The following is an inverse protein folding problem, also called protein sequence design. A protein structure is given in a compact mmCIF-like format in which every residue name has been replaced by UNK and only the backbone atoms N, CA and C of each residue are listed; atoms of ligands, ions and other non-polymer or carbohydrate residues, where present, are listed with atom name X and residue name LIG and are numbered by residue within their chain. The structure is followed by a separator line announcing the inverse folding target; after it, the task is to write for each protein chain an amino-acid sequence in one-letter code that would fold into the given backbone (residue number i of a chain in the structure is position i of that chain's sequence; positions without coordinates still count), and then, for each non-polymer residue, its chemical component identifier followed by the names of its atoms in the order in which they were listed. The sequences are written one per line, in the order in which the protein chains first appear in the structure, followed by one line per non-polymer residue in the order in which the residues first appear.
data_IF_202687234728
#
_entry.id   IF_202687234728
#
_cell.length_a   1.000
_cell.length_b   1.000
_cell.length_c   1.000
_cell.angle_alpha   90.00
_cell.angle_beta   90.00
_cell.angle_gamma   90.00
#
_symmetry.space_group_name_H-M   'P 1'
#
loop_
_entity.id
_entity.type
_entity.pdbx_description
1 polymer ?
#
# COMPACT_ATOMS: atom_id res chain seq x y z
N UNK A 1 22.58 -12.94 19.77
CA UNK A 1 23.27 -11.62 19.00
C UNK A 1 23.86 -12.00 17.46
N UNK A 2 23.07 -11.52 16.65
CA UNK A 2 23.81 -11.83 15.02
C UNK A 2 23.60 -10.76 14.41
N UNK A 3 25.06 -10.14 14.32
CA UNK A 3 25.71 -8.99 13.37
C UNK A 3 24.41 -8.76 12.40
N UNK A 4 23.92 -7.55 12.74
CA UNK A 4 23.10 -6.20 11.90
C UNK A 4 24.00 -5.73 11.10
N UNK A 5 24.91 -6.29 10.18
CA UNK A 5 25.72 -5.71 9.33
C UNK A 5 25.07 -4.88 7.97
N UNK A 6 25.12 -3.62 7.97
CA UNK A 6 24.50 -2.81 7.13
C UNK A 6 24.43 -2.75 5.79
N UNK A 7 23.87 -3.62 5.12
CA UNK A 7 23.94 -3.53 3.94
C UNK A 7 24.30 -2.04 3.00
N UNK A 8 25.34 -2.09 1.87
CA UNK A 8 25.53 -1.34 0.94
C UNK A 8 24.65 -0.25 0.63
N UNK A 9 24.22 0.84 0.50
CA UNK A 9 23.43 2.09 0.24
C UNK A 9 23.04 1.69 -0.97
N UNK A 10 23.29 1.20 -1.92
CA UNK A 10 23.09 0.60 -3.08
C UNK A 10 22.37 -0.59 -3.07
N UNK A 11 22.00 -1.45 -2.22
CA UNK A 11 21.42 -2.84 -2.39
C UNK A 11 19.81 -2.83 -2.40
N UNK A 12 19.41 -3.15 -2.88
CA UNK A 12 18.00 -3.39 -2.92
C UNK A 12 17.06 -3.73 -1.56
N UNK A 13 16.12 -2.82 -1.14
CA UNK A 13 15.48 -3.31 0.11
C UNK A 13 14.01 -4.38 -0.15
N UNK A 14 13.53 -4.54 -1.22
CA UNK A 14 12.81 -5.42 -1.85
C UNK A 14 12.98 -5.78 -2.88
N UNK A 15 13.98 -7.40 -3.02
CA UNK A 15 13.92 -7.93 -4.51
C UNK A 15 13.05 -9.53 -4.88
N UNK A 16 12.08 -8.75 -5.83
CA UNK A 16 11.29 -10.08 -6.46
C UNK A 16 12.10 -10.35 -7.91
N UNK A 17 12.17 -12.03 -8.41
CA UNK A 17 12.84 -12.35 -9.23
C UNK A 17 11.73 -13.30 -9.67
N UNK A 18 11.28 -13.61 -10.81
CA UNK A 18 10.12 -14.11 -11.38
C UNK A 18 9.23 -15.10 -10.73
N UNK A 19 8.26 -14.01 -9.63
CA UNK A 19 8.07 -13.75 -9.10
C UNK A 19 6.45 -14.15 -9.26
N UNK A 20 5.46 -14.57 -8.59
CA UNK A 20 4.13 -15.00 -9.61
C UNK A 20 3.53 -15.44 -8.00
N UNK A 21 2.13 -15.35 -8.48
CA UNK A 21 0.94 -15.08 -6.86
C UNK A 21 0.05 -15.59 -7.42
N UNK A 22 -0.77 -16.25 -6.81
CA UNK A 22 -2.13 -17.21 -7.63
C UNK A 22 -2.79 -17.93 -6.12
N UNK A 23 -4.00 -17.47 -7.08
CA UNK A 23 -5.27 -18.55 -5.63
C UNK A 23 -6.01 -19.22 -6.61
N UNK A 24 -5.86 -20.53 -6.32
CA UNK A 24 -6.28 -21.96 -6.68
C UNK A 24 -5.45 -21.62 -7.97
N UNK A 25 -6.43 -21.94 -9.26
CA UNK A 25 -6.13 -21.76 -10.76
C UNK A 25 -6.32 -20.10 -10.94
N UNK A 26 -6.32 -19.46 -9.90
CA UNK A 26 -6.75 -17.36 -10.87
C UNK A 26 -5.44 -17.32 -10.87
N UNK A 27 -4.26 -17.07 -11.41
CA UNK A 27 -3.07 -16.21 -11.38
C UNK A 27 -3.78 -14.48 -11.11
N UNK A 28 -3.09 -13.74 -10.27
CA UNK A 28 -3.10 -12.47 -10.28
C UNK A 28 -2.50 -11.82 -10.56
N UNK A 29 -1.01 -12.67 -10.83
CA UNK A 29 0.65 -11.97 -11.51
C UNK A 29 1.35 -12.86 -11.58
N UNK A 30 2.39 -12.63 -12.60
CA UNK A 30 3.44 -14.12 -12.72
C UNK A 30 4.51 -13.35 -13.34
N UNK A 31 5.92 -13.71 -13.38
CA UNK A 31 7.50 -13.72 -14.08
C UNK A 31 7.74 -12.24 -13.43
N UNK A 32 7.09 -11.88 -12.55
CA UNK A 32 7.03 -9.94 -11.48
C UNK A 32 8.88 -10.63 -11.32
N UNK A 33 9.59 -9.59 -12.38
CA UNK A 33 11.51 -9.11 -11.97
C UNK A 33 10.66 -7.26 -11.06
N UNK A 34 11.41 -7.26 -9.82
CA UNK A 34 11.36 -5.59 -8.89
C UNK A 34 12.22 -5.57 -8.17
N UNK A 35 13.16 -4.87 -8.22
CA UNK A 35 13.86 -4.14 -6.67
C UNK A 35 13.04 -2.88 -6.61
N UNK A 36 13.33 -2.65 -5.11
CA UNK A 36 12.96 -1.04 -5.18
C UNK A 36 13.84 -0.83 -3.62
N UNK A 37 14.36 0.63 -3.60
CA UNK A 37 15.92 0.69 -3.43
C UNK A 37 14.98 1.95 -2.16
N UNK A 38 16.32 1.87 -1.39
CA UNK A 38 16.12 3.27 -0.07
C UNK A 38 16.07 4.44 -0.60
N UNK A 39 14.65 5.39 0.01
CA UNK A 39 14.66 6.39 -0.82
C UNK A 39 13.83 6.30 -1.72
N UNK A 40 12.97 5.10 -2.47
CA UNK A 40 12.38 4.80 -3.32
C UNK A 40 10.86 5.01 -3.56
N UNK A 41 9.87 5.91 -4.27
CA UNK A 41 8.20 5.72 -3.77
C UNK A 41 8.25 4.81 -4.73
N UNK A 42 7.64 3.54 -4.61
CA UNK A 42 6.98 3.04 -5.59
C UNK A 42 5.63 3.15 -5.08
N UNK A 43 4.56 3.24 -6.46
CA UNK A 43 3.19 3.11 -6.47
C UNK A 43 2.41 2.00 -7.04
N UNK A 44 1.90 1.02 -6.28
CA UNK A 44 1.16 -0.32 -6.49
C UNK A 44 -0.22 0.41 -7.13
N UNK A 45 -0.25 -0.01 -8.77
CA UNK A 45 -1.94 0.54 -8.92
C UNK A 45 -2.30 -1.25 -9.72
N UNK A 46 -4.08 -0.86 -10.09
CA UNK A 46 -4.24 -1.59 -11.01
C UNK A 46 -5.58 -1.91 -10.45
N UNK A 47 -6.48 -2.54 -11.22
CA UNK A 47 -8.07 -2.60 -10.59
C UNK A 47 -8.21 -3.53 -9.24
N UNK A 48 -9.29 -3.62 -8.78
CA UNK A 48 -10.14 -4.15 -7.55
C UNK A 48 -9.40 -5.75 -8.19
N UNK A 49 -9.23 -6.38 -7.12
CA UNK A 49 -8.77 -7.74 -7.54
C UNK A 49 -8.08 -8.23 -8.22
N UNK A 50 -6.90 -7.52 -8.92
CA UNK A 50 -5.77 -7.33 -9.01
C UNK A 50 -4.21 -7.76 -8.51
N UNK A 51 -4.64 -8.04 -7.24
CA UNK A 51 -3.58 -9.07 -6.01
C UNK A 51 -2.71 -8.15 -5.70
N UNK A 52 -3.19 -5.88 -5.42
CA UNK A 52 -2.24 -5.29 -4.88
C UNK A 52 -2.28 -5.56 -3.13
N UNK A 53 -3.00 -5.65 -2.37
CA UNK A 53 -2.89 -6.24 -1.24
C UNK A 53 -2.39 -7.59 -1.23
N UNK A 54 -2.66 -8.60 -1.80
CA UNK A 54 -1.58 -9.86 -1.43
C UNK A 54 -0.16 -9.40 -2.42
N UNK A 55 0.23 -8.90 -2.82
CA UNK A 55 1.07 -8.25 -2.92
C UNK A 55 2.05 -7.98 -1.61
N UNK A 56 1.17 -6.64 -0.73
CA UNK A 56 1.53 -5.99 0.39
C UNK A 56 1.98 -7.24 1.14
N UNK A 57 1.02 -8.45 1.38
CA UNK A 57 0.93 -9.54 2.22
C UNK A 57 2.15 -10.54 1.65
N UNK A 58 2.70 -10.65 0.46
CA UNK A 58 3.81 -11.20 0.60
C UNK A 58 4.80 -10.65 1.44
N UNK A 59 5.17 -9.37 0.78
CA UNK A 59 6.37 -8.29 1.21
C UNK A 59 6.29 -8.54 2.88
N UNK A 60 4.95 -8.35 3.57
CA UNK A 60 4.83 -8.62 5.28
C UNK A 60 5.14 -10.31 5.52
N UNK A 61 5.22 -11.27 4.52
CA UNK A 61 5.68 -12.58 5.20
C UNK A 61 4.10 -13.21 5.04
N UNK A 62 2.99 -12.42 4.96
CA UNK A 62 1.72 -13.33 5.26
C UNK A 62 0.75 -14.15 4.15
N UNK A 63 1.86 -14.53 2.94
CA UNK A 63 1.49 -14.62 2.15
C UNK A 63 2.41 -15.42 1.30
N UNK A 64 3.17 -16.32 1.03
CA UNK A 64 4.07 -17.23 -0.58
C UNK A 64 3.66 -17.07 -1.60
N UNK A 65 4.73 -16.62 -2.41
CA UNK A 65 4.74 -17.04 -3.56
C UNK A 65 4.13 -18.14 -4.25
N UNK A 66 3.60 -18.23 -5.07
CA UNK A 66 3.39 -19.63 -5.76
C UNK A 66 4.29 -19.89 -6.96
N UNK A 67 5.43 -19.07 -7.43
CA UNK A 67 6.59 -19.63 -7.86
C UNK A 67 7.24 -18.19 -7.80
N UNK A 68 9.03 -18.45 -7.91
CA UNK A 68 9.80 -17.37 -8.31
C UNK A 68 10.54 -17.18 -6.63
N UNK A 69 11.20 -15.93 -6.40
CA UNK A 69 11.54 -15.45 -5.43
C UNK A 69 11.18 -13.98 -4.75
N UNK A 70 11.28 -14.01 -3.51
CA UNK A 70 11.26 -12.91 -2.32
C UNK A 70 11.79 -12.67 -1.42
N UNK A 71 12.97 -11.48 -1.00
CA UNK A 71 13.89 -11.24 -0.57
C UNK A 71 13.58 -9.78 -0.11
N UNK A 72 13.13 -9.59 1.46
CA UNK A 72 12.73 -8.03 2.14
C UNK A 72 14.14 -8.15 2.88
N UNK A 73 14.77 -7.11 2.67
CA UNK A 73 15.86 -6.91 3.69
C UNK A 73 17.25 -8.05 3.32
N UNK A 74 17.54 -8.54 2.22
CA UNK A 74 18.33 -9.55 1.50
C UNK A 74 18.11 -10.88 2.33
N UNK A 75 16.90 -11.31 2.83
CA UNK A 75 15.68 -12.18 3.19
C UNK A 75 14.49 -12.39 3.42
N UNK A 76 14.60 -14.01 3.30
CA UNK A 76 12.70 -14.17 2.99
C UNK A 76 12.26 -13.36 3.74
N UNK A 77 10.85 -12.48 3.54
CA UNK A 77 9.83 -12.00 4.50
C UNK A 77 9.53 -12.98 6.05
N UNK A 78 9.45 -12.05 7.00
CA UNK A 78 9.04 -12.33 7.78
C UNK A 78 8.14 -11.57 8.44
N UNK A 79 7.03 -12.24 9.13
CA UNK A 79 5.90 -11.52 10.25
C UNK A 79 6.57 -10.77 11.47
N UNK A 80 6.13 -9.39 11.70
CA UNK A 80 6.28 -8.65 12.36
C UNK A 80 7.35 -8.33 12.39
N UNK A 81 8.47 -7.71 11.22
CA UNK A 81 9.45 -7.36 11.08
C UNK A 81 9.44 -5.78 11.70
N UNK A 82 10.38 -5.71 12.73
CA UNK A 82 10.35 -3.97 13.25
C UNK A 82 11.07 -3.14 12.01
N UNK A 83 11.52 -3.57 10.84
CA UNK A 83 12.42 -2.92 10.14
C UNK A 83 10.86 -2.38 8.96
N UNK A 84 9.72 -3.18 8.92
CA UNK A 84 8.43 -3.07 8.11
C UNK A 84 7.79 -2.13 9.09
N UNK A 85 7.26 -1.07 8.64
CA UNK A 85 6.08 -0.45 8.86
C UNK A 85 5.48 -0.73 7.75
N UNK A 86 3.67 -0.77 8.36
CA UNK A 86 2.76 -1.07 7.50
C UNK A 86 1.22 -0.31 8.25
N UNK A 87 0.66 0.43 7.08
CA UNK A 87 -0.28 1.26 7.16
C UNK A 87 -1.35 0.23 6.49
N UNK A 88 -2.41 -0.57 7.07
CA UNK A 88 -3.54 -1.41 6.65
C UNK A 88 -4.44 -0.33 6.07
N UNK A 89 -5.28 -0.55 4.61
CA UNK A 89 -6.49 -0.85 4.54
C UNK A 89 -7.25 -0.65 5.84
N UNK A 90 -7.79 0.60 5.98
CA UNK A 90 -8.96 1.15 6.74
C UNK A 90 -9.68 -0.56 7.11
N UNK A 91 -9.22 -0.79 8.84
CA UNK A 91 -9.85 -1.53 9.42
C UNK A 91 -10.97 -0.88 9.95
N UNK A 92 -12.34 -1.16 10.01
CA UNK A 92 -13.38 -0.50 11.29
C UNK A 92 -12.76 -0.45 12.18
N UNK A 93 -12.10 0.41 12.99
CA UNK A 93 -12.22 0.43 14.14
C UNK A 93 -13.40 0.78 14.56
N UNK A 94 -13.85 -0.45 15.76
CA UNK A 94 -15.75 0.12 15.86
C UNK A 94 -15.47 1.68 16.96
N UNK A 95 -16.43 2.16 16.79
CA UNK A 95 -16.51 3.30 17.39
C UNK A 95 -16.34 3.33 18.84
N UNK A 96 -16.59 2.17 19.69
CA UNK A 96 -16.24 2.07 20.93
C UNK A 96 -15.03 1.71 21.27
N UNK A 97 -13.60 1.74 20.65
CA UNK A 97 -12.29 1.78 20.73
C UNK A 97 -12.00 2.87 21.29
N UNK A 98 -12.01 2.57 22.64
CA UNK A 98 -11.48 3.60 24.10
C UNK A 98 -9.88 3.57 24.16
N UNK A 99 -9.47 3.33 23.10
CA UNK A 99 -7.72 3.31 23.18
C UNK A 99 -7.46 4.55 22.55
N UNK A 100 -6.34 5.19 23.14
CA UNK A 100 -6.20 5.96 22.92
C UNK A 100 -5.53 6.48 21.95
N UNK A 101 -5.13 7.40 20.86
CA UNK A 101 -4.24 7.77 20.13
C UNK A 101 -2.24 7.26 20.37
N UNK A 102 -1.53 7.67 21.76
CA UNK A 102 -0.57 7.66 22.24
C UNK A 102 -0.47 5.75 21.98
N UNK A 103 -1.79 5.68 22.87
CA UNK A 103 -1.62 3.74 23.10
C UNK A 103 -1.82 3.04 21.71
N UNK A 104 -1.87 3.09 20.84
CA UNK A 104 -2.47 3.11 19.25
C UNK A 104 -0.54 3.21 18.67
N UNK A 105 0.12 4.24 18.95
CA UNK A 105 0.90 4.49 18.07
C UNK A 105 2.55 3.76 19.22
N UNK A 106 2.06 3.17 20.30
CA UNK A 106 3.15 2.30 21.00
C UNK A 106 2.80 0.96 20.90
N UNK A 107 1.24 0.62 20.42
CA UNK A 107 1.21 -0.63 20.13
C UNK A 107 2.31 -1.03 18.72
N UNK A 108 2.44 0.15 17.57
CA UNK A 108 3.75 -0.35 16.87
C UNK A 108 5.30 -1.13 17.67
N UNK A 109 5.69 -0.60 18.59
CA UNK A 109 6.38 -1.36 19.48
C UNK A 109 6.61 -2.29 19.89
N UNK A 110 5.13 -2.80 20.12
CA UNK A 110 5.38 -4.23 21.22
C UNK A 110 3.95 -4.95 21.25
N UNK A 111 3.05 -4.34 20.45
CA UNK A 111 1.98 -5.42 20.01
C UNK A 111 1.89 -6.46 19.54
N UNK A 112 2.90 -6.87 18.99
CA UNK A 112 3.49 -8.43 18.64
C UNK A 112 3.90 -9.23 20.22
N UNK A 113 4.12 -8.88 21.22
CA UNK A 113 4.75 -9.82 22.08
C UNK A 113 3.52 -9.59 23.27
N UNK A 114 3.07 -10.80 23.86
CA UNK A 114 2.22 -11.13 25.20
C UNK A 114 3.39 -10.64 26.34
N UNK A 115 2.19 -9.75 27.32
CA UNK A 115 2.46 -9.46 28.86
C UNK A 115 2.51 -7.94 29.03
N UNK A 116 2.60 -8.10 30.80
CA UNK A 116 2.60 -6.44 30.72
C UNK A 116 4.29 -6.11 30.58
N UNK A 117 4.48 -4.54 30.56
CA UNK A 117 5.68 -4.06 29.98
C UNK A 117 5.74 -3.18 30.53
N UNK A 118 7.04 -2.54 30.91
CA UNK A 118 7.28 -1.63 31.33
C UNK A 118 7.47 -0.58 30.66
N UNK A 119 6.58 0.48 31.45
CA UNK A 119 6.71 2.04 30.96
C UNK A 119 7.74 2.99 30.85
N UNK A 120 8.60 2.01 30.41
CA UNK A 120 10.27 3.01 30.06
C UNK A 120 10.04 4.62 29.66
N UNK A 121 10.77 5.49 30.18
CA UNK A 121 10.88 6.80 29.80
C UNK A 121 11.35 7.01 28.20
N UNK A 122 12.19 5.98 27.93
CA UNK A 122 12.28 6.14 26.28
C UNK A 122 11.20 5.77 25.51
N UNK A 123 10.66 4.68 25.57
CA UNK A 123 9.26 4.29 24.96
C UNK A 123 8.22 5.56 24.81
N UNK A 124 8.39 6.21 26.14
CA UNK A 124 7.36 7.25 25.99
C UNK A 124 7.75 8.52 24.90
N UNK A 125 9.22 8.68 25.63
CA UNK A 125 9.77 10.01 24.41
C UNK A 125 9.89 9.41 23.15
N UNK A 126 9.79 8.17 22.67
CA UNK A 126 9.55 7.90 21.27
C UNK A 126 8.40 8.07 20.66
N UNK A 127 7.26 7.15 21.69
CA UNK A 127 6.15 7.82 21.37
C UNK A 127 5.37 9.48 20.82
N UNK A 128 6.39 10.02 22.09
CA UNK A 128 5.71 11.56 21.78
C UNK A 128 6.41 12.07 20.28
N UNK A 129 7.53 12.02 20.29
CA UNK A 129 8.10 12.53 19.25
C UNK A 129 7.68 12.09 18.13
N UNK A 130 6.99 10.65 17.71
CA UNK A 130 6.36 10.40 16.74
C UNK A 130 4.99 10.41 16.66
N UNK A 131 4.16 10.87 17.61
CA UNK A 131 3.21 11.89 17.81
C UNK A 131 3.56 13.20 17.05
N UNK A 132 4.11 13.91 17.73
CA UNK A 132 4.72 15.19 17.13
C UNK A 132 4.92 15.36 15.39
N UNK A 133 5.74 14.34 15.09
CA UNK A 133 6.04 14.26 13.68
C UNK A 133 4.96 14.03 12.84
N UNK A 134 4.04 13.17 13.41
CA UNK A 134 2.75 13.05 12.57
C UNK A 134 1.25 14.03 12.76
N UNK A 135 1.99 15.15 13.16
CA UNK A 135 1.00 16.32 13.55
C UNK A 135 0.03 15.82 14.78
N UNK A 136 0.17 14.77 15.42
CA UNK A 136 -1.49 14.08 16.19
C UNK A 136 -0.87 14.63 18.15
N UNK A 137 -0.18 15.44 18.52
CA UNK A 137 0.57 15.83 20.03
C UNK A 137 -0.78 16.27 20.37
N UNK A 138 -1.64 17.03 19.73
CA UNK A 138 -3.07 17.83 20.49
C UNK A 138 -4.16 16.94 21.06
N UNK A 139 -4.26 15.55 20.17
CA UNK A 139 -5.44 14.13 20.48
C UNK A 139 -4.54 12.94 20.80
N UNK A 140 -3.16 13.47 21.36
CA UNK A 140 -2.73 12.00 21.45
C UNK A 140 -3.22 11.47 22.86
N UNK A 141 -3.76 12.03 23.70
CA UNK A 141 -4.75 11.21 24.57
C UNK A 141 -6.59 10.98 24.47
N UNK A 142 -6.88 11.80 23.42
CA UNK A 142 -7.96 11.47 22.68
C UNK A 142 -8.33 9.89 22.45
N UNK A 143 -9.52 9.30 22.42
CA UNK A 143 -9.94 7.67 21.96
C UNK A 143 -9.49 7.64 20.64
N UNK A 144 -9.15 6.89 20.09
CA UNK A 144 -9.37 6.64 18.54
C UNK A 144 -10.72 6.68 17.60
N UNK A 145 -11.42 6.16 18.57
CA UNK A 145 -12.86 6.30 17.77
C UNK A 145 -13.73 7.77 17.79
N UNK A 146 -13.12 8.61 18.41
CA UNK A 146 -13.36 10.15 18.78
C UNK A 146 -13.04 11.10 17.47
N UNK A 147 -11.48 10.52 17.02
CA UNK A 147 -11.19 11.15 15.62
C UNK A 147 -11.45 11.16 14.65
N UNK A 148 -11.24 12.21 13.93
CA UNK A 148 -11.35 12.68 12.43
C UNK A 148 -10.88 10.81 11.59
N UNK A 149 -11.29 10.92 10.33
CA UNK A 149 -10.83 10.07 9.69
C UNK A 149 -9.14 10.35 9.07
N UNK A 150 -9.20 11.79 9.27
CA UNK A 150 -7.46 11.99 8.60
C UNK A 150 -6.77 12.26 10.22
N UNK A 151 -7.09 12.37 10.93
CA UNK A 151 -6.42 12.41 12.43
C UNK A 151 -6.35 10.99 12.59
N UNK A 152 -6.64 9.81 12.74
CA UNK A 152 -7.42 8.73 12.83
C UNK A 152 -6.17 7.74 11.75
N UNK A 153 -5.80 7.94 10.71
CA UNK A 153 -4.54 7.82 9.25
C UNK A 153 -3.42 8.25 10.07
N UNK A 154 -3.52 9.54 10.26
CA UNK A 154 -2.16 10.47 10.95
C UNK A 154 -1.33 9.24 12.13
N UNK A 155 -2.51 8.75 12.76
CA UNK A 155 -1.86 8.00 14.00
C UNK A 155 -1.98 6.73 13.67
N UNK A 156 -2.47 6.22 12.37
CA UNK A 156 -1.97 4.40 12.19
C UNK A 156 -0.94 4.67 11.51
N UNK A 157 -0.24 6.25 10.75
CA UNK A 157 1.10 6.63 10.29
C UNK A 157 2.54 6.32 11.44
N UNK A 158 1.59 7.26 12.14
CA UNK A 158 2.85 7.15 13.59
C UNK A 158 3.28 5.28 14.01
N UNK A 159 1.77 5.04 14.16
CA UNK A 159 2.11 3.44 14.73
C UNK A 159 3.14 2.42 13.59
N UNK A 160 2.63 2.92 12.35
CA UNK A 160 3.75 2.18 11.33
C UNK A 160 5.02 2.80 11.38
N UNK A 161 5.52 4.11 11.94
CA UNK A 161 6.55 4.84 12.06
C UNK A 161 7.59 4.55 13.60
N UNK A 162 6.71 4.29 14.61
CA UNK A 162 7.76 4.20 15.63
C UNK A 162 8.65 3.17 15.82
N UNK A 163 8.66 2.00 15.51
CA UNK A 163 9.74 1.43 15.11
C UNK A 163 11.13 1.59 14.19
N UNK A 164 11.01 2.90 13.55
CA UNK A 164 11.62 3.43 12.69
C UNK A 164 12.27 2.80 11.51
N UNK A 165 11.28 2.20 10.84
CA UNK A 165 10.94 0.66 9.65
C UNK A 165 12.18 1.70 8.47
N UNK A 166 12.40 0.53 7.55
CA UNK A 166 13.08 1.10 6.64
C UNK A 166 12.61 0.79 5.55
N UNK A 167 11.16 0.30 5.53
CA UNK A 167 10.30 -0.01 4.38
C UNK A 167 9.26 0.60 4.89
N UNK A 168 8.39 0.96 4.29
CA UNK A 168 7.35 1.47 4.63
C UNK A 168 5.97 1.41 3.49
N UNK A 169 5.06 0.52 4.07
CA UNK A 169 3.70 -0.54 3.22
C UNK A 169 3.16 0.52 3.44
N UNK A 170 2.33 1.04 2.63
CA UNK A 170 0.75 1.49 2.58
C UNK A 170 -0.46 0.86 1.84
N UNK A 171 -1.62 0.68 2.26
CA UNK A 171 -2.32 -0.01 1.89
C UNK A 171 -3.85 0.72 2.00
N UNK A 172 -3.58 1.35 0.70
CA UNK A 172 -4.78 2.28 0.29
C UNK A 172 -5.02 3.02 1.76
N UNK A 173 -4.11 4.13 1.61
CA UNK A 173 -3.86 4.98 2.93
C UNK A 173 -5.05 6.31 2.95
N UNK A 174 -4.96 6.59 1.67
CA UNK A 174 -5.92 8.08 1.54
C UNK A 174 -7.88 7.32 1.15
N UNK A 175 -7.66 6.13 1.40
CA UNK A 175 -9.38 5.82 1.19
C UNK A 175 -10.07 6.24 2.44
N UNK A 176 -11.46 7.75 1.79
CA UNK A 176 -12.10 7.79 2.42
C UNK A 176 -11.87 8.98 3.11
N UNK A 177 -10.37 9.97 2.51
CA UNK A 177 -10.20 11.09 3.26
C UNK A 177 -10.69 12.11 1.89
N UNK A 178 -10.65 13.46 2.35
CA UNK A 178 -10.96 14.33 1.49
C UNK A 178 -9.54 14.88 1.05
N UNK A 179 -9.72 15.78 0.08
CA UNK A 179 -8.06 16.36 -0.38
C UNK A 179 -7.32 16.91 0.00
N UNK A 180 -7.36 17.95 1.67
CA UNK A 180 -6.82 18.24 2.37
C UNK A 180 -6.31 17.35 3.24
N UNK A 181 -6.81 16.90 3.76
CA UNK A 181 -6.11 15.19 4.51
C UNK A 181 -5.19 14.38 3.69
N UNK A 182 -5.82 13.72 2.45
CA UNK A 182 -5.02 13.12 1.52
C UNK A 182 -3.95 13.82 1.13
N UNK A 183 -3.58 15.09 1.00
CA UNK A 183 -2.37 15.89 0.56
C UNK A 183 -1.14 16.06 1.73
N UNK A 184 -2.15 16.46 3.24
CA UNK A 184 -0.96 16.01 4.41
C UNK A 184 -0.24 14.57 5.14
N UNK A 185 -1.34 13.33 4.42
CA UNK A 185 -1.14 11.97 4.59
C UNK A 185 0.19 11.84 3.47
N UNK A 186 -0.14 12.47 1.97
CA UNK A 186 1.31 12.10 1.54
C UNK A 186 2.60 13.36 1.64
N UNK A 187 2.13 14.34 1.87
CA UNK A 187 3.40 15.33 2.37
C UNK A 187 3.80 14.65 3.64
N UNK A 188 3.50 13.62 4.64
CA UNK A 188 3.79 13.43 6.08
C UNK A 188 4.64 11.74 5.26
N UNK A 189 4.35 10.93 4.39
CA UNK A 189 4.82 9.69 4.11
C UNK A 189 6.36 10.18 3.14
N UNK A 190 6.02 11.42 2.05
CA UNK A 190 7.17 11.78 1.84
C UNK A 190 8.34 12.43 2.45
N UNK A 191 7.93 13.32 2.95
CA UNK A 191 8.55 13.88 4.41
C UNK A 191 9.52 12.79 5.16
N UNK A 192 9.33 11.61 5.81
CA UNK A 192 9.73 10.48 6.08
C UNK A 192 10.68 9.62 5.13
N UNK A 193 10.42 9.08 3.86
CA UNK A 193 10.86 9.09 2.74
C UNK A 193 12.36 10.04 2.65
N UNK A 194 12.19 11.37 2.82
CA UNK A 194 13.51 12.18 2.47
C UNK A 194 14.54 11.98 3.19
N UNK A 195 13.47 11.70 4.64
CA UNK A 195 14.45 12.32 5.86
C UNK A 195 15.39 10.87 6.30
N UNK A 196 14.99 9.44 6.43
CA UNK A 196 15.51 8.90 6.14
C UNK A 196 15.62 7.44 5.37
N UNK A 197 15.25 8.01 4.13
CA UNK A 197 15.99 7.08 3.48
C UNK A 197 15.06 5.90 3.32
N UNK A 198 13.36 6.05 4.01
CA UNK A 198 12.90 4.98 4.23
C UNK A 198 11.98 4.66 2.70
N UNK A 199 12.28 3.26 2.06
CA UNK A 199 11.85 3.02 0.65
C UNK A 199 10.06 2.94 0.51
N UNK A 200 9.12 3.38 0.38
CA UNK A 200 7.77 3.78 0.44
C UNK A 200 7.10 2.88 -1.06
N UNK A 201 6.24 1.78 -0.54
CA UNK A 201 5.54 1.24 -1.22
C UNK A 201 3.83 1.42 -0.81
N UNK A 202 3.54 2.04 -1.81
CA UNK A 202 2.33 3.04 -1.56
C UNK A 202 1.09 2.48 -2.91
N UNK A 203 0.29 1.40 -2.24
CA UNK A 203 -1.12 0.89 -2.82
C UNK A 203 -1.80 1.97 -3.05
N UNK A 204 -2.38 1.97 -4.52
CA UNK A 204 -3.75 3.04 -4.20
C UNK A 204 -4.61 2.84 -5.35
N UNK A 205 -5.47 3.20 -5.32
CA UNK A 205 -6.82 3.23 -6.78
C UNK A 205 -6.61 4.57 -7.47
N UNK A 206 -6.24 5.52 -6.86
CA UNK A 206 -5.79 7.02 -7.94
C UNK A 206 -4.59 7.20 -7.57
N UNK A 207 -3.54 7.51 -8.39
CA UNK A 207 -2.60 7.73 -8.67
C UNK A 207 -2.14 9.57 -8.86
N UNK A 208 -3.22 10.45 -8.65
CA UNK A 208 -3.51 11.57 -8.38
C UNK A 208 -3.06 12.32 -7.52
N UNK A 209 -3.04 11.87 -5.94
CA UNK A 209 -2.52 12.71 -4.43
C UNK A 209 -1.11 12.41 -4.85
N UNK A 210 -0.86 11.41 -5.41
CA UNK A 210 0.59 10.77 -5.11
C UNK A 210 1.86 11.05 -6.75
N UNK A 211 0.90 11.36 -7.83
CA UNK A 211 1.63 11.21 -8.77
C UNK A 211 3.27 11.86 -8.84
N UNK A 212 3.09 13.62 -8.32
CA UNK A 212 4.38 14.01 -7.92
C UNK A 212 5.91 13.61 -7.14
N UNK A 213 5.21 12.43 -6.55
CA UNK A 213 5.80 12.41 -5.76
C UNK A 213 6.41 10.58 -5.68
N UNK A 214 5.84 9.65 -6.92
CA UNK A 214 6.42 8.69 -7.45
C UNK A 214 7.36 8.74 -7.97
N UNK A 215 8.40 7.65 -7.78
CA UNK A 215 9.95 7.75 -8.48
C UNK A 215 9.17 6.25 -9.58
N UNK A 216 8.58 5.27 -9.31
CA UNK A 216 8.23 4.29 -10.42
C UNK A 216 6.78 3.73 -10.04
N UNK A 217 6.28 3.22 -10.77
CA UNK A 217 4.47 2.53 -10.77
C UNK A 217 4.86 1.08 -10.80
N UNK A 218 4.16 0.18 -10.19
CA UNK A 218 3.71 -1.09 -10.57
C UNK A 218 2.19 -0.98 -10.77
N UNK A 219 2.01 -1.16 -12.22
CA UNK A 219 0.67 -1.33 -12.44
C UNK A 219 0.24 -2.93 -12.45
N UNK A 220 -0.52 -3.33 -11.90
CA UNK A 220 -0.95 -5.24 -11.94
C UNK A 220 -2.27 -5.36 -12.51
N UNK A 221 -2.59 -5.71 -13.44
CA UNK A 221 -3.84 -6.19 -14.21
C UNK A 221 -4.00 -7.58 -15.38
N UNK A 222 -5.18 -8.21 -15.13
CA UNK A 222 -5.43 -9.45 -15.49
C UNK A 222 -4.00 -10.52 -15.83
N UNK A 223 -3.33 -11.11 -14.35
CA UNK A 223 -2.46 -12.04 -14.47
C UNK A 223 -1.19 -11.54 -14.85
N UNK A 224 -1.00 -10.36 -15.20
CA UNK A 224 0.43 -9.59 -15.86
C UNK A 224 0.72 -8.25 -14.89
N UNK A 225 1.64 -7.62 -15.23
CA UNK A 225 2.16 -6.04 -14.76
C UNK A 225 2.97 -5.15 -15.88
N UNK A 226 3.38 -4.34 -15.55
CA UNK A 226 4.06 -3.22 -15.84
C UNK A 226 4.50 -2.62 -14.63
N UNK A 227 6.18 -2.38 -14.67
CA UNK A 227 7.15 -1.42 -13.96
C UNK A 227 8.01 -0.53 -14.87
N UNK A 228 7.96 0.76 -14.28
CA UNK A 228 8.35 2.02 -14.75
C UNK A 228 7.98 2.95 -14.57
N UNK A 229 8.77 4.32 -14.78
CA UNK A 229 8.17 5.22 -14.50
C UNK A 229 6.42 5.38 -14.90
N UNK A 230 6.34 6.94 -13.96
CA UNK A 230 4.45 7.24 -14.35
C UNK A 230 4.30 7.48 -16.02
N UNK A 231 5.06 7.93 -16.54
CA UNK A 231 5.77 8.53 -17.83
C UNK A 231 5.58 7.28 -18.54
N UNK A 232 6.41 6.18 -18.02
CA UNK A 232 6.45 4.76 -18.92
C UNK A 232 5.26 3.88 -18.84
N UNK A 233 4.65 3.73 -17.90
CA UNK A 233 3.49 2.84 -17.66
C UNK A 233 1.88 3.74 -17.74
N UNK A 234 1.71 4.68 -17.25
CA UNK A 234 0.54 5.26 -17.57
C UNK A 234 0.58 5.76 -19.16
N UNK A 235 0.55 4.90 -20.50
CA UNK A 235 0.52 5.01 -21.13
C UNK A 235 -1.03 4.43 -21.62
N UNK A 236 -1.74 5.18 -22.66
CA UNK A 236 -2.70 4.58 -23.46
C UNK A 236 -2.62 3.08 -24.33
N UNK A 237 -0.73 2.89 -24.61
CA UNK A 237 -0.61 1.83 -25.72
C UNK A 237 0.24 0.47 -24.04
N UNK A 238 0.77 1.61 -23.18
CA UNK A 238 1.38 0.13 -22.20
C UNK A 238 0.13 -0.79 -21.55
N UNK A 239 -1.10 0.37 -21.28
CA UNK A 239 -1.94 -0.02 -20.44
C UNK A 239 -2.84 -1.13 -21.53
N UNK A 240 -3.27 -0.72 -22.79
CA UNK A 240 -3.97 -1.52 -23.48
C UNK A 240 -3.46 -2.75 -23.90
N UNK A 241 -2.08 -3.09 -24.01
CA UNK A 241 -0.90 -4.29 -24.10
C UNK A 241 -1.64 -4.94 -22.73
N UNK A 242 -1.73 -4.06 -21.49
CA UNK A 242 -1.50 -5.53 -20.59
C UNK A 242 -3.07 -5.82 -19.84
N UNK A 243 -4.15 -5.01 -20.40
CA UNK A 243 -5.37 -5.62 -20.32
C UNK A 243 -5.48 -5.82 -21.59
N UNK A 244 -5.19 -6.26 -22.46
CA UNK A 244 -5.75 -6.63 -23.85
C UNK A 244 -7.03 -6.76 -24.31
N UNK A 245 -7.15 -5.47 -24.16
CA UNK A 245 -8.45 -3.91 -24.94
C UNK A 245 -8.10 -2.52 -24.83
N UNK A 246 -8.55 -1.98 -25.54
CA UNK A 246 -8.37 -0.34 -25.62
C UNK A 246 -8.58 0.36 -24.05
N UNK A 247 -7.76 1.20 -23.84
CA UNK A 247 -7.40 1.75 -22.84
C UNK A 247 -7.07 3.06 -22.79
N UNK A 248 -7.94 3.91 -22.68
CA UNK A 248 -7.00 5.36 -23.31
C UNK A 248 -6.59 6.14 -21.51
N UNK A 249 -5.58 6.69 -21.60
CA UNK A 249 -5.11 7.42 -20.56
C UNK A 249 -4.99 8.65 -20.47
N UNK A 250 -5.94 9.35 -20.24
CA UNK A 250 -5.99 10.64 -20.48
C UNK A 250 -5.13 11.70 -19.40
N UNK A 251 -4.26 12.71 -20.16
CA UNK A 251 -3.42 13.72 -19.48
C UNK A 251 -4.25 14.68 -19.33
N UNK A 252 -4.52 15.65 -18.09
CA UNK A 252 -5.12 16.85 -17.89
C UNK A 252 -4.16 17.56 -17.42
N UNK A 253 -3.05 18.77 -17.83
CA UNK A 253 -2.48 19.38 -16.45
C UNK A 253 -1.58 18.13 -15.79
N UNK A 254 -1.36 18.42 -14.84
CA UNK A 254 -0.76 17.39 -13.77
C UNK A 254 -1.70 16.05 -13.41
N UNK A 255 -2.53 15.43 -14.08
CA UNK A 255 -3.64 14.65 -13.45
C UNK A 255 -3.67 13.69 -14.58
N UNK A 256 -3.52 12.49 -14.36
CA UNK A 256 -3.82 11.00 -15.25
C UNK A 256 -5.74 10.56 -14.66
N UNK A 257 -5.91 10.17 -16.03
CA UNK A 257 -7.71 9.31 -15.34
C UNK A 257 -6.84 8.58 -16.82
N UNK A 258 -7.39 6.84 -16.22
CA UNK A 258 -7.24 5.47 -16.89
C UNK A 258 -8.95 5.31 -17.66
N UNK A 259 -9.31 5.28 -18.65
CA UNK A 259 -10.74 4.52 -18.93
C UNK A 259 -10.61 3.71 -19.96
N UNK A 260 -11.29 2.82 -19.26
CA UNK A 260 -11.68 1.84 -19.80
C UNK A 260 -12.69 1.47 -20.95
N UNK A 261 -12.02 1.66 -22.50
CA UNK A 261 -12.98 1.60 -23.59
C UNK A 261 -14.07 -0.04 -23.57
N UNK A 262 -15.12 0.16 -23.52
CA UNK A 262 -16.20 -1.00 -23.00
C UNK A 262 -16.07 -1.94 -24.59
N UNK A 263 -15.17 -2.97 -25.22
CA UNK A 263 -15.60 -3.69 -26.03
C UNK A 263 -17.14 -3.90 -26.86
N UNK A 264 -17.34 -2.84 -27.62
CA UNK A 264 -19.00 -2.83 -28.07
C UNK A 264 -19.22 -4.42 -28.37
N UNK A 265 -18.42 -5.37 -29.00
CA UNK A 265 -18.76 -6.65 -28.98
C UNK A 265 -19.24 -7.20 -27.43
N UNK A 266 -19.32 -7.02 -26.36
CA UNK A 266 -19.99 -7.67 -25.66
C UNK A 266 -21.37 -7.31 -25.22
N UNK A 267 -21.82 -6.79 -25.82
CA UNK A 267 -23.72 -6.35 -25.69
C UNK A 267 -24.16 -6.84 -26.92
N UNK A 268 -24.32 -8.07 -26.93
CA UNK A 268 -25.51 -9.38 -27.40
C UNK A 268 -26.64 -8.66 -26.62
N UNK A 269 -27.82 -8.41 -27.00
CA UNK A 269 -28.95 -8.04 -26.06
C UNK A 269 -29.14 -9.88 -25.64
N UNK A 270 -29.38 -10.05 -24.76
CA UNK A 270 -29.99 -10.91 -24.49
C UNK A 270 -31.86 -10.70 -24.41
N UNK A 271 -32.47 -11.06 -25.28
CA UNK A 271 -33.94 -10.93 -25.76
C UNK A 271 -34.19 -12.33 -24.56
N UNK A 272 -35.22 -11.95 -23.63
CA UNK A 272 -36.17 -12.97 -23.26
C UNK A 272 -37.22 -13.38 -23.87
N UNK A 273 -36.81 -14.30 -24.44
CA UNK A 273 -37.84 -15.63 -25.17
C UNK A 273 -39.08 -15.76 -23.90
N UNK A 274 -40.26 -14.78 -25.05
CA UNK A 274 -41.32 -15.17 -24.34
C UNK A 274 -42.08 -16.58 -24.57
N UNK A 275 -42.72 -17.08 -23.09
CA UNK A 275 -42.92 -18.31 -23.72
C UNK A 275 -44.27 -18.33 -24.54
N UNK A 276 -44.22 -18.90 -25.64
CA UNK A 276 -45.79 -18.66 -26.62
C UNK A 276 -46.93 -20.06 -25.91
N UNK A 277 -47.96 -19.79 -25.78
CA UNK A 277 -48.68 -20.20 -26.19
C UNK A 277 -49.23 -20.95 -24.88
N UNK A 278 -50.44 -20.11 -24.11
CA UNK A 278 -51.88 -21.67 -23.67
C UNK A 278 -53.38 -20.47 -25.10
N UNK A 279 -53.19 -20.91 -25.50
CA UNK A 279 -54.92 -20.78 -25.86
C UNK A 279 -55.73 -21.55 -25.64
N UNK A 280 -57.60 -21.11 -25.45
CA UNK A 280 -58.34 -20.74 -24.15
C UNK A 280 -58.96 -22.47 -24.58
#
# INVERSE_FOLDING_TARGET
MADDTVADDDTALISLRGAALSYGERVLWQGLDLDVRPGEFLAVLGPNGAGKTSFVRALLGQRQLSAGTLKVLGRPPRKGSRHVGYVPQQATLSAQAMLRARDLVRFGIDGHRFGPRPRTGAVRRRVDEVLASVGATAYADVPVGLLSGGERQRVRIGQALVTDPRILLCDEPLLSLDLHHQRAVTELVDARRRSHGTAVVFVTHEINPVLGLVDRVLYLARGGYRVGTPDEVLTSEALSQLYGTQVDVIRVRDRVTVVAVPDEAAQEPHHPELPHGVRP
#
